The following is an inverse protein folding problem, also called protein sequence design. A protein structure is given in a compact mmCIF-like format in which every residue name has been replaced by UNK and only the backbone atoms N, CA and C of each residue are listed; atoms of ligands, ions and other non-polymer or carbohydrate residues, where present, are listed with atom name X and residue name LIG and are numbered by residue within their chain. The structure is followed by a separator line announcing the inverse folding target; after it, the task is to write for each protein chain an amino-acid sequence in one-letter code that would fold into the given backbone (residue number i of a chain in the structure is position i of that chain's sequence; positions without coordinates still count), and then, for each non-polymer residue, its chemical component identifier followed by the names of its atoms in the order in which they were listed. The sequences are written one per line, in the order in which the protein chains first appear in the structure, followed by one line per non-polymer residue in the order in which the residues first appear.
data_IF_690235658966
#
_entry.id   IF_690235658966
#
_cell.length_a   1.000
_cell.length_b   1.000
_cell.length_c   1.000
_cell.angle_alpha   90.00
_cell.angle_beta   90.00
_cell.angle_gamma   90.00
#
_symmetry.space_group_name_H-M   'P 1'
#
loop_
_entity.id
_entity.type
_entity.pdbx_description
1 polymer ?
#
# COMPACT_ATOMS: atom_id res chain seq x y z
N UNK A 1 3.65 5.75 23.23
CA UNK A 1 3.03 4.95 22.22
C UNK A 1 2.77 5.80 20.71
N UNK A 2 3.55 5.16 19.55
CA UNK A 2 3.87 6.20 18.76
C UNK A 2 2.49 5.63 17.81
N UNK A 3 1.94 6.07 16.79
CA UNK A 3 0.53 5.83 15.62
C UNK A 3 1.28 4.78 14.92
N UNK A 4 2.01 4.63 15.00
CA UNK A 4 3.29 3.70 13.82
C UNK A 4 3.49 2.55 14.69
N UNK A 5 3.95 3.07 15.99
CA UNK A 5 3.98 1.42 17.05
C UNK A 5 2.61 0.82 17.29
N UNK A 6 1.59 1.08 17.03
CA UNK A 6 0.16 0.43 17.04
C UNK A 6 0.00 -0.08 15.81
N UNK A 7 0.61 0.33 14.50
CA UNK A 7 0.45 0.04 13.30
C UNK A 7 0.72 -1.22 13.17
N UNK A 8 2.74 -0.96 13.38
CA UNK A 8 3.76 -2.55 13.45
C UNK A 8 2.61 -3.78 14.19
N UNK A 9 2.15 -3.49 15.57
CA UNK A 9 1.94 -4.24 16.58
C UNK A 9 0.88 -5.14 15.73
N UNK A 10 -0.11 -4.24 15.04
CA UNK A 10 -0.92 -4.67 14.01
C UNK A 10 -1.06 -5.70 13.31
N UNK A 11 0.36 -5.71 12.33
CA UNK A 11 0.74 -6.42 11.85
C UNK A 11 1.20 -7.43 11.92
N UNK A 12 1.54 -7.76 13.52
CA UNK A 12 2.39 -9.39 13.95
C UNK A 12 1.05 -10.53 13.58
N UNK A 13 -0.25 -10.22 13.77
CA UNK A 13 -1.55 -11.18 13.88
C UNK A 13 -2.43 -10.56 12.46
N UNK A 14 -2.32 -9.87 11.65
CA UNK A 14 -3.13 -9.86 10.67
C UNK A 14 -2.45 -10.90 9.79
N UNK A 15 -3.42 -11.78 8.57
CA UNK A 15 -3.01 -11.98 7.48
C UNK A 15 -2.15 -11.52 6.50
N UNK A 16 -1.46 -12.15 6.01
CA UNK A 16 -0.65 -11.46 5.08
C UNK A 16 -1.51 -10.89 3.76
N UNK A 17 -2.97 -11.93 3.64
CA UNK A 17 -3.50 -11.84 2.43
C UNK A 17 -4.49 -10.50 2.72
N UNK A 18 -5.02 -10.59 4.01
CA UNK A 18 -6.09 -9.66 4.77
C UNK A 18 -5.69 -8.10 4.74
N UNK A 19 -4.02 -8.31 5.00
CA UNK A 19 -3.36 -7.06 4.51
C UNK A 19 -3.21 -6.14 3.53
N UNK A 20 -2.72 -7.12 2.39
CA UNK A 20 -2.97 -6.81 0.95
C UNK A 20 -4.18 -6.40 0.11
N UNK A 21 -5.80 -6.97 0.92
CA UNK A 21 -6.82 -6.78 0.61
C UNK A 21 -7.04 -5.43 1.36
N UNK A 22 -6.79 -4.90 2.17
CA UNK A 22 -6.91 -3.96 3.00
C UNK A 22 -6.14 -2.71 2.16
N UNK A 23 -4.62 -2.68 1.44
CA UNK A 23 -4.04 -1.87 0.56
C UNK A 23 -5.14 -1.84 -0.54
N UNK A 24 -5.99 -2.77 -1.11
CA UNK A 24 -6.65 -3.18 -2.25
C UNK A 24 -8.17 -2.98 -2.21
N UNK A 25 -8.42 -2.03 -1.25
CA UNK A 25 -9.73 -1.22 -0.52
C UNK A 25 -10.85 -2.17 0.18
N UNK A 26 -10.24 -3.44 0.57
CA UNK A 26 -11.12 -4.71 0.68
C UNK A 26 -11.22 -5.76 -0.17
N UNK A 27 -10.89 -5.81 -1.57
CA UNK A 27 -11.08 -6.44 -2.69
C UNK A 27 -10.18 -7.57 -2.64
N UNK A 28 -10.37 -8.78 -3.21
CA UNK A 28 -9.71 -10.05 -3.77
C UNK A 28 -8.49 -9.32 -4.05
N UNK A 29 -7.25 -10.03 -3.26
CA UNK A 29 -5.84 -9.53 -3.78
C UNK A 29 -5.79 -10.64 -4.85
N UNK A 30 -4.86 -10.02 -6.43
CA UNK A 30 -4.28 -10.41 -7.01
C UNK A 30 -3.55 -12.01 -7.05
N UNK A 31 -3.85 -13.52 -7.86
CA UNK A 31 -3.60 -14.63 -7.62
C UNK A 31 -1.55 -14.51 -7.31
N UNK A 32 -1.25 -13.69 -8.24
CA UNK A 32 0.61 -13.81 -8.28
C UNK A 32 1.03 -13.00 -6.95
N UNK A 33 0.20 -12.05 -6.33
CA UNK A 33 0.80 -11.88 -4.65
C UNK A 33 0.31 -12.45 -3.76
N UNK A 34 -0.98 -13.63 -3.92
CA UNK A 34 -0.82 -14.34 -3.37
C UNK A 34 0.26 -15.39 -3.19
N UNK A 35 0.76 -15.73 -4.55
CA UNK A 35 1.68 -16.78 -4.65
C UNK A 35 2.92 -16.27 -4.23
N UNK A 36 3.16 -15.16 -3.78
CA UNK A 36 4.40 -14.55 -3.03
C UNK A 36 4.32 -15.01 -1.72
N UNK A 37 2.97 -14.33 -1.09
CA UNK A 37 2.72 -14.64 0.29
C UNK A 37 3.11 -16.48 0.73
N UNK A 38 2.34 -17.63 -0.25
CA UNK A 38 2.27 -18.84 0.02
C UNK A 38 4.05 -18.93 -0.20
N UNK A 39 4.47 -18.40 -0.92
CA UNK A 39 6.38 -18.83 -1.57
C UNK A 39 7.09 -18.01 -0.21
N UNK A 40 6.88 -17.48 0.54
CA UNK A 40 7.20 -16.62 1.36
C UNK A 40 7.29 -17.69 3.06
N UNK A 41 6.08 -18.33 3.24
CA UNK A 41 5.52 -18.68 4.11
C UNK A 41 6.24 -20.80 4.10
N UNK A 42 6.24 -20.93 2.66
CA UNK A 42 6.84 -21.98 2.41
C UNK A 42 8.42 -22.27 2.17
N UNK A 43 8.95 -21.57 1.77
CA UNK A 43 10.19 -21.16 1.26
C UNK A 43 11.28 -20.75 2.45
N UNK A 44 10.76 -19.53 3.15
CA UNK A 44 11.37 -18.96 3.94
C UNK A 44 10.67 -19.31 5.49
N UNK A 45 10.06 -19.59 5.43
CA UNK A 45 9.59 -20.08 6.95
C UNK A 45 8.76 -18.75 7.84
N UNK A 46 8.81 -18.05 7.22
CA UNK A 46 8.21 -16.89 8.17
C UNK A 46 6.91 -16.70 8.56
N UNK A 47 6.72 -16.34 9.72
CA UNK A 47 5.69 -15.71 10.68
C UNK A 47 4.81 -14.52 9.47
N UNK A 48 3.42 -14.66 9.69
CA UNK A 48 2.80 -13.90 9.05
C UNK A 48 3.14 -12.01 9.48
N UNK A 49 3.73 -11.96 10.81
CA UNK A 49 4.26 -10.42 11.18
C UNK A 49 5.67 -10.63 10.60
N UNK A 50 6.06 -11.47 10.54
CA UNK A 50 7.55 -10.78 9.34
C UNK A 50 7.21 -10.71 7.72
N UNK A 51 6.11 -11.83 7.08
CA UNK A 51 5.68 -11.31 5.94
C UNK A 51 5.22 -9.82 5.74
N UNK A 52 4.09 -9.62 6.91
CA UNK A 52 3.55 -7.94 6.59
C UNK A 52 4.77 -6.83 7.17
N UNK A 53 5.34 -7.22 7.49
CA UNK A 53 6.54 -6.07 7.85
C UNK A 53 7.58 -5.70 6.46
N UNK A 54 7.85 -7.21 5.64
CA UNK A 54 8.09 -6.70 4.69
C UNK A 54 7.57 -6.62 3.91
N UNK A 55 5.82 -6.93 3.31
CA UNK A 55 5.17 -6.16 2.99
C UNK A 55 4.95 -4.80 2.82
N UNK A 56 4.98 -4.45 4.00
CA UNK A 56 4.39 -2.89 4.39
C UNK A 56 5.68 -1.97 3.70
N UNK A 57 6.90 -2.18 3.99
CA UNK A 57 8.27 -1.83 3.62
C UNK A 57 7.99 -1.80 2.06
N UNK A 58 8.04 -3.16 1.20
CA UNK A 58 8.02 -2.73 0.24
C UNK A 58 6.88 -1.89 -0.61
N UNK A 59 5.56 -1.55 -0.28
CA UNK A 59 4.35 -0.85 -0.41
C UNK A 59 4.97 0.41 -0.15
N UNK A 60 6.07 0.93 0.66
CA UNK A 60 6.36 2.25 1.39
C UNK A 60 7.00 2.90 0.31
N UNK A 61 8.51 2.11 0.26
CA UNK A 61 9.49 2.38 -0.82
C UNK A 61 9.45 2.31 -2.27
N UNK A 62 8.25 1.26 -3.03
CA UNK A 62 8.06 1.29 -4.29
C UNK A 62 6.59 2.01 -4.49
N UNK A 63 6.34 3.29 -4.05
CA UNK A 63 4.84 3.93 -4.40
C UNK A 63 3.94 2.44 -4.88
N UNK A 64 3.94 1.69 -3.30
CA UNK A 64 2.49 0.78 -3.76
C UNK A 64 2.77 -0.31 -4.78
N UNK A 65 4.35 -0.24 -5.31
CA UNK A 65 4.63 -1.38 -6.21
C UNK A 65 5.10 -2.61 -5.07
N UNK A 66 4.51 -4.06 -6.12
CA UNK A 66 4.82 -5.21 -5.77
C UNK A 66 5.84 -5.76 -6.32
N UNK A 67 7.31 -5.92 -6.38
CA UNK A 67 8.20 -7.15 -7.13
C UNK A 67 8.44 -8.36 -6.60
N UNK A 68 7.59 -9.32 -7.29
CA UNK A 68 8.39 -10.57 -6.70
C UNK A 68 9.72 -10.81 -6.39
N UNK A 69 10.29 -10.18 -7.59
CA UNK A 69 12.28 -10.60 -7.30
C UNK A 69 12.67 -9.37 -6.18
N UNK A 70 12.06 -8.30 -6.40
CA UNK A 70 12.29 -7.50 -5.07
C UNK A 70 12.29 -8.31 -3.62
N UNK A 71 10.82 -8.85 -3.85
CA UNK A 71 10.55 -9.37 -2.31
C UNK A 71 11.24 -10.67 -1.95
N UNK A 72 11.52 -10.91 -2.60
CA UNK A 72 12.54 -12.35 -2.59
C UNK A 72 13.67 -11.96 -2.14
N UNK A 73 14.62 -10.86 -2.72
CA UNK A 73 16.05 -10.70 -2.70
C UNK A 73 15.56 -10.02 -1.27
N UNK A 74 14.66 -9.32 -0.81
CA UNK A 74 14.57 -8.93 0.49
C UNK A 74 14.05 -10.01 1.91
N UNK A 75 13.64 -10.93 1.10
CA UNK A 75 12.87 -12.25 2.09
C UNK A 75 14.67 -12.78 2.39
N UNK A 76 15.42 -13.02 0.96
CA UNK A 76 16.72 -13.76 2.00
C UNK A 76 17.31 -12.89 2.43
N UNK A 77 17.81 -11.35 2.82
CA UNK A 77 18.31 -10.44 3.51
C UNK A 77 17.69 -10.74 4.86
N UNK A 78 16.41 -11.06 4.92
CA UNK A 78 15.43 -11.23 6.25
C UNK A 78 15.15 -12.31 6.52
N UNK A 79 16.02 -13.72 5.76
CA UNK A 79 16.25 -14.53 6.29
C UNK A 79 17.70 -14.86 6.74
N UNK A 80 18.86 -14.46 6.29
CA UNK A 80 19.63 -14.41 7.17
C UNK A 80 19.97 -13.87 8.40
N UNK A 81 19.28 -12.69 8.49
CA UNK A 81 18.90 -11.54 9.67
C UNK A 81 18.35 -12.18 10.86
N UNK A 82 17.74 -13.19 10.63
CA UNK A 82 16.29 -14.35 11.18
C UNK A 82 15.30 -12.88 11.91
N UNK A 83 14.76 -12.00 11.59
CA UNK A 83 13.73 -11.03 11.66
C UNK A 83 12.38 -12.23 12.56
N UNK A 84 12.27 -12.17 13.65
CA UNK A 84 11.22 -12.85 14.47
C UNK A 84 10.04 -12.05 14.16
N UNK A 85 9.77 -10.90 14.19
CA UNK A 85 8.37 -10.00 13.89
C UNK A 85 8.35 -8.74 12.77
N UNK A 86 7.09 -8.34 13.12
CA UNK A 86 6.86 -7.28 11.89
C UNK A 86 8.05 -5.93 12.28
N UNK A 87 8.08 -5.74 13.01
CA UNK A 87 8.91 -4.32 13.75
C UNK A 87 10.25 -4.83 12.99
N UNK A 88 10.95 -6.24 13.36
CA UNK A 88 12.12 -6.62 13.12
C UNK A 88 12.85 -6.41 11.62
N UNK A 89 11.90 -7.05 11.31
CA UNK A 89 11.50 -7.37 9.85
C UNK A 89 11.60 -5.89 9.32
N UNK A 90 10.60 -5.01 9.41
CA UNK A 90 10.54 -3.68 8.91
C UNK A 90 11.55 -2.76 8.85
N UNK A 91 11.99 -2.50 10.64
CA UNK A 91 13.11 -1.97 10.95
C UNK A 91 14.27 -2.18 10.31
N UNK A 92 14.81 -3.55 10.25
CA UNK A 92 16.05 -4.00 9.51
C UNK A 92 15.94 -3.85 8.29
N UNK A 93 14.90 -3.62 7.22
CA UNK A 93 14.98 -3.30 5.94
C UNK A 93 15.16 -1.78 5.58
N UNK A 94 14.17 -1.32 6.82
CA UNK A 94 14.54 0.26 6.42
C UNK A 94 15.94 0.61 7.01
N UNK A 95 16.74 -0.05 7.63
CA UNK A 95 18.20 0.75 7.72
C UNK A 95 19.32 -0.37 7.16
N UNK A 96 18.64 -0.99 6.22
CA UNK A 96 19.56 -1.32 5.82
C UNK A 96 19.66 -0.91 4.15
N UNK A 97 18.32 -0.80 3.57
CA UNK A 97 18.46 0.22 2.22
C UNK A 97 18.72 1.47 2.72
N UNK A 98 19.45 1.64 1.27
CA UNK A 98 20.32 3.73 1.11
C UNK A 98 19.60 3.89 1.04
N UNK A 99 18.25 3.54 0.21
CA UNK A 99 17.46 4.67 -0.21
C UNK A 99 16.29 5.10 0.74
N UNK A 100 15.97 4.77 1.85
CA UNK A 100 15.07 5.32 2.31
C UNK A 100 15.49 6.69 2.93
N UNK A 101 16.82 6.98 3.17
CA UNK A 101 17.16 8.36 3.41
C UNK A 101 16.78 9.55 2.30
N UNK A 102 16.63 8.97 1.34
CA UNK A 102 16.74 10.08 -0.13
C UNK A 102 14.90 9.71 -0.77
N UNK A 103 14.12 10.30 0.14
CA UNK A 103 12.99 10.68 -0.80
C UNK A 103 13.03 11.90 -1.26
N UNK A 104 13.97 12.40 -1.92
CA UNK A 104 14.12 13.83 -2.82
C UNK A 104 14.97 13.47 -4.12
N UNK A 105 14.16 13.43 -5.57
CA UNK A 105 15.05 13.49 -6.48
C UNK A 105 15.27 12.17 -7.47
N UNK A 106 14.43 11.50 -7.95
CA UNK A 106 14.12 11.93 -9.90
C UNK A 106 15.22 10.69 -10.69
N UNK A 107 14.41 9.73 -11.00
CA UNK A 107 15.17 9.02 -12.55
C UNK A 107 16.48 8.94 -12.27
N UNK A 108 17.01 7.60 -12.63
CA UNK A 108 17.73 6.92 -13.04
C UNK A 108 17.51 5.63 -13.46
N UNK A 109 17.78 5.80 -15.10
CA UNK A 109 17.43 4.77 -15.69
C UNK A 109 18.30 3.01 -15.15
N UNK A 110 17.60 2.06 -14.97
CA UNK A 110 18.00 0.99 -14.48
C UNK A 110 17.22 0.62 -15.74
N UNK A 111 17.95 -0.38 -17.00
CA UNK A 111 17.71 -1.16 -17.58
C UNK A 111 17.70 -2.59 -16.84
N UNK A 112 16.30 -2.72 -15.84
CA UNK A 112 16.22 -3.87 -15.62
C UNK A 112 15.16 -4.49 -16.78
N UNK A 113 16.01 -5.84 -16.95
CA UNK A 113 15.08 -7.33 -17.87
C UNK A 113 14.14 -7.04 -17.41
N UNK A 114 13.02 -6.75 -17.79
CA UNK A 114 11.47 -6.40 -17.37
C UNK A 114 10.51 -7.36 -17.30
N UNK A 115 10.52 -7.87 -16.30
CA UNK A 115 9.48 -9.38 -15.81
C UNK A 115 8.30 -8.81 -16.24
N UNK A 116 7.21 -9.28 -17.50
CA UNK A 116 6.17 -8.72 -17.65
C UNK A 116 5.36 -9.14 -16.82
N UNK A 117 5.30 -9.97 -15.89
CA UNK A 117 4.15 -10.64 -14.98
C UNK A 117 4.21 -9.45 -13.96
N UNK A 118 5.40 -8.67 -13.79
CA UNK A 118 5.62 -7.82 -12.74
C UNK A 118 4.89 -6.80 -13.25
N UNK A 119 5.35 -6.55 -14.50
CA UNK A 119 4.37 -4.82 -15.08
C UNK A 119 2.89 -4.85 -15.45
N UNK A 120 2.38 -6.27 -15.31
CA UNK A 120 1.06 -6.41 -15.94
C UNK A 120 0.38 -6.33 -14.19
N UNK A 121 1.19 -6.47 -13.20
CA UNK A 121 0.57 -7.00 -12.04
C UNK A 121 0.27 -5.28 -11.28
N UNK A 122 1.46 -4.83 -11.10
CA UNK A 122 1.61 -3.43 -10.88
C UNK A 122 0.62 -2.01 -12.04
N UNK A 123 0.91 -2.74 -13.54
CA UNK A 123 -0.38 -1.78 -14.20
C UNK A 123 -1.51 -1.95 -13.49
N UNK A 124 -2.16 -3.05 -13.00
CA UNK A 124 -3.40 -3.47 -12.64
C UNK A 124 -3.85 -2.81 -11.40
N UNK A 125 -2.79 -2.59 -10.51
CA UNK A 125 -2.95 -2.15 -9.57
C UNK A 125 -3.35 -0.80 -9.61
N UNK A 126 -1.83 0.13 -10.24
CA UNK A 126 -2.36 1.21 -10.41
C UNK A 126 -3.00 2.20 -11.27
N UNK A 127 -3.48 1.34 -12.07
CA UNK A 127 -5.27 1.18 -12.97
C UNK A 127 -6.20 1.61 -11.83
N UNK A 128 -6.25 0.53 -10.85
CA UNK A 128 -7.38 0.40 -10.00
C UNK A 128 -7.33 1.49 -9.01
N UNK A 129 -5.88 1.43 -8.49
CA UNK A 129 -5.67 2.90 -7.57
C UNK A 129 -6.68 4.44 -7.93
N UNK A 130 -6.23 4.27 -9.17
CA UNK A 130 -6.74 5.71 -9.92
C UNK A 130 -8.12 5.50 -10.37
N UNK A 131 -8.56 4.38 -10.47
CA UNK A 131 -10.21 4.21 -10.98
C UNK A 131 -10.67 4.23 -9.50
N UNK A 132 -10.61 3.93 -8.33
CA UNK A 132 -11.11 4.43 -7.01
C UNK A 132 -10.96 5.68 -6.24
N UNK A 133 -9.88 6.21 -6.63
CA UNK A 133 -9.49 7.81 -6.14
C UNK A 133 -10.62 8.41 -7.17
N UNK A 134 -10.79 8.41 -8.21
CA UNK A 134 -12.08 8.90 -9.16
C UNK A 134 -13.04 8.69 -8.93
N UNK A 135 -13.45 7.54 -8.35
CA UNK A 135 -14.41 7.00 -7.56
C UNK A 135 -15.00 8.27 -6.46
N UNK A 136 -13.76 8.21 -5.74
CA UNK A 136 -13.57 9.12 -4.19
C UNK A 136 -14.13 10.59 -4.79
N UNK A 137 -13.05 10.95 -5.98
CA UNK A 137 -13.48 12.39 -5.81
C UNK A 137 -14.90 12.81 -6.34
N UNK A 138 -15.40 12.03 -7.32
CA UNK A 138 -16.63 12.35 -8.08
C UNK A 138 -17.81 12.29 -6.83
N UNK A 139 -17.73 11.11 -6.30
CA UNK A 139 -18.51 11.67 -4.89
C UNK A 139 -18.51 12.62 -3.60
N UNK A 140 -17.04 12.97 -3.79
CA UNK A 140 -17.07 14.29 -2.79
C UNK A 140 -17.36 15.65 -3.99
N UNK A 141 -17.40 15.81 -4.80
CA UNK A 141 -17.94 16.69 -5.84
C UNK A 141 -19.47 16.71 -5.98
N UNK A 142 -19.96 15.30 -6.13
CA UNK A 142 -21.60 15.94 -5.81
C UNK A 142 -21.97 15.92 -4.98
N UNK A 143 -21.33 15.61 -3.66
CA UNK A 143 -21.76 15.78 -2.19
C UNK A 143 -21.84 17.83 -1.94
N UNK A 144 -20.54 17.58 -2.93
CA UNK A 144 -20.28 19.53 -2.65
C UNK A 144 -21.64 20.17 -3.31
N UNK A 145 -21.73 19.39 -4.64
CA UNK A 145 -22.65 20.29 -5.46
C UNK A 145 -24.37 20.38 -5.14
N UNK A 146 -24.26 19.21 -4.26
CA UNK A 146 -25.58 19.12 -3.25
C UNK A 146 -25.90 20.15 -2.02
N UNK A 147 -24.54 20.64 -1.30
CA UNK A 147 -24.16 21.68 -0.63
C UNK A 147 -24.42 22.83 -0.86
N UNK A 148 -24.26 23.37 -2.13
CA UNK A 148 -24.19 24.45 -3.16
C UNK A 148 -25.97 25.00 -3.00
N UNK A 149 -26.34 23.42 -3.78
CA UNK A 149 -28.15 23.66 -3.96
C UNK A 149 -28.57 23.59 -2.75
N UNK A 150 -28.26 23.66 -1.78
CA UNK A 150 -28.82 23.92 -0.23
C UNK A 150 -28.97 25.66 -0.29
N UNK A 151 -27.36 25.41 -0.02
CA UNK A 151 -27.38 27.20 0.53
C UNK A 151 -27.98 27.84 -0.61
N UNK A 152 -27.96 28.16 -2.03
CA UNK A 152 -29.02 28.64 -2.92
C UNK A 152 -30.24 28.73 -2.40
N UNK A 153 -30.98 28.01 -2.07
CA UNK A 153 -32.30 27.29 -1.35
C UNK A 153 -32.37 28.19 -0.08
N UNK A 154 -31.67 28.19 0.49
CA UNK A 154 -31.68 29.22 1.86
C UNK A 154 -31.13 30.82 1.95
N UNK A 155 -30.60 31.08 0.64
CA UNK A 155 -30.42 32.20 0.23
C UNK A 155 -31.80 32.97 -0.28
N UNK A 156 -32.29 32.10 -1.19
CA UNK A 156 -33.65 32.41 -2.05
C UNK A 156 -34.82 32.73 -1.29
N UNK A 157 -34.71 31.77 0.23
CA UNK A 157 -35.65 32.17 1.25
C UNK A 157 -35.23 33.47 1.93
N UNK A 158 -34.26 33.59 2.66
CA UNK A 158 -33.52 34.72 3.12
C UNK A 158 -34.69 36.03 2.69
N UNK A 159 -33.46 35.89 0.89
CA UNK A 159 -34.45 37.17 0.34
C UNK A 159 -35.60 37.48 0.01
N UNK A 160 -36.43 36.49 0.31
CA UNK A 160 -38.02 36.30 0.35
C UNK A 160 -38.65 36.96 1.63
N UNK A 161 -37.81 36.69 3.10
CA UNK A 161 -37.93 37.69 4.11
C UNK A 161 -37.78 38.79 4.53
N UNK A 162 -36.75 39.33 3.27
CA UNK A 162 -36.48 40.87 3.84
C UNK A 162 -37.38 41.58 2.55
N UNK A 163 -38.09 41.20 1.80
CA UNK A 163 -39.00 42.03 0.80
C UNK A 163 -40.54 41.87 1.57
#
# INVERSE_FOLDING_TARGET
MTEREKRLQQLENVDPVELLSEYNGGKPVPKPLIQIIYDLKEKFRFSNGVINGLLEFCLEENNHAISRAHVFKLAEELSLYRARNAREAYSYLKNASPGYLKTEKLTKSIEMEYNAEYVETNIALIARQLHDLRKEVNVKFNQMNQHLDQIEKHLKQLAKLIK
#
